data_IF_250436316783
#
_entry.id   IF_250436316783
#
_cell.length_a   1.000
_cell.length_b   1.000
_cell.length_c   1.000
_cell.angle_alpha   90.00
_cell.angle_beta   90.00
_cell.angle_gamma   90.00
#
_symmetry.space_group_name_H-M   'P 1'
#
loop_
_entity.id
_entity.type
_entity.pdbx_description
1 polymer ?
#
# COMPACT_ATOMS: atom_id res chain seq x y z
N UNK A 1 -6.72 18.73 22.38
CA UNK A 1 -6.87 17.72 21.12
C UNK A 1 -5.89 17.73 20.16
N UNK A 2 -4.79 17.51 19.47
CA UNK A 2 -4.25 18.19 18.34
C UNK A 2 -4.93 17.44 17.10
N UNK A 3 -5.32 17.84 16.30
CA UNK A 3 -6.12 17.17 15.06
C UNK A 3 -5.45 15.76 14.07
N UNK A 4 -6.36 14.68 13.84
CA UNK A 4 -5.07 13.71 13.35
C UNK A 4 -5.06 13.89 12.00
N UNK A 5 -4.20 13.94 11.40
CA UNK A 5 -3.08 13.82 9.96
C UNK A 5 -4.24 14.01 8.96
N UNK A 6 -5.00 12.55 8.91
CA UNK A 6 -5.71 12.47 8.06
C UNK A 6 -7.33 11.36 8.62
N UNK A 7 -8.60 12.42 8.25
CA UNK A 7 -9.46 11.29 8.74
C UNK A 7 -11.03 11.43 7.57
N UNK A 8 -11.42 10.16 6.90
CA UNK A 8 -12.49 10.38 6.15
C UNK A 8 -13.28 9.54 7.02
N UNK A 9 -15.01 9.87 6.12
CA UNK A 9 -15.59 9.72 6.81
C UNK A 9 -17.07 9.03 5.64
N UNK A 10 -17.42 7.95 5.59
CA UNK A 10 -18.68 7.63 4.51
C UNK A 10 -18.17 8.16 2.97
N UNK A 11 -16.67 8.15 2.68
CA UNK A 11 -16.08 8.84 1.41
C UNK A 11 -16.77 8.12 0.39
N UNK A 12 -17.28 9.13 -0.79
CA UNK A 12 -17.81 7.90 -1.89
C UNK A 12 -17.41 8.80 -3.19
N UNK A 13 -17.28 8.11 -4.27
CA UNK A 13 -16.51 8.22 -5.33
C UNK A 13 -17.17 7.72 -6.87
N UNK A 14 -18.19 8.57 -7.57
CA UNK A 14 -18.97 7.72 -8.96
C UNK A 14 -18.18 8.62 -9.59
N UNK A 15 -17.53 7.95 -11.06
CA UNK A 15 -17.64 8.38 -11.92
C UNK A 15 -18.70 8.53 -13.42
N UNK A 16 -18.89 9.40 -13.72
CA UNK A 16 -19.81 9.06 -14.38
C UNK A 16 -19.18 9.45 -16.28
N UNK A 17 -19.27 8.55 -16.96
CA UNK A 17 -19.19 8.46 -18.34
C UNK A 17 -20.13 8.77 -19.19
N UNK A 18 -19.75 9.35 -20.43
CA UNK A 18 -20.88 9.92 -21.45
C UNK A 18 -21.13 8.55 -21.87
N UNK A 19 -22.29 7.91 -22.01
CA UNK A 19 -22.71 6.67 -22.78
C UNK A 19 -22.72 5.04 -22.12
N UNK A 20 -21.59 5.53 -21.03
CA UNK A 20 -21.52 4.22 -19.99
C UNK A 20 -22.26 4.46 -19.13
N UNK A 21 -22.38 3.29 -18.05
CA UNK A 21 -22.92 3.61 -16.95
C UNK A 21 -22.23 4.04 -15.52
N UNK A 22 -22.97 4.79 -14.86
CA UNK A 22 -21.66 5.31 -13.61
C UNK A 22 -20.73 3.77 -12.84
N UNK A 23 -19.63 4.17 -12.47
CA UNK A 23 -18.56 3.23 -12.33
C UNK A 23 -18.51 4.04 -10.89
N UNK A 24 -18.81 3.38 -9.60
CA UNK A 24 -18.59 2.95 -8.09
C UNK A 24 -17.08 2.83 -7.80
N UNK A 25 -16.29 3.64 -7.82
CA UNK A 25 -15.14 3.37 -7.05
C UNK A 25 -14.64 3.74 -6.22
N UNK A 26 -15.57 4.12 -4.88
CA UNK A 26 -15.44 4.18 -3.80
C UNK A 26 -16.98 4.34 -2.85
N UNK A 27 -17.17 3.48 -1.77
CA UNK A 27 -18.75 2.98 -1.35
C UNK A 27 -18.79 3.10 -0.58
N UNK A 28 -18.02 4.44 0.01
CA UNK A 28 -18.24 4.66 1.45
C UNK A 28 -16.95 4.33 2.69
N UNK A 29 -15.85 4.70 2.35
CA UNK A 29 -14.73 4.25 2.82
C UNK A 29 -14.16 5.07 4.42
N UNK A 30 -14.44 5.06 5.13
CA UNK A 30 -14.43 5.78 6.54
C UNK A 30 -12.41 5.28 6.67
N UNK A 31 -11.46 6.19 7.05
CA UNK A 31 -10.73 5.53 7.66
C UNK A 31 -9.46 6.76 8.44
N UNK A 32 -8.97 6.46 9.00
CA UNK A 32 -7.84 7.41 10.14
C UNK A 32 -6.81 7.21 9.79
N UNK A 33 -5.66 7.95 10.04
CA UNK A 33 -3.96 7.87 10.31
C UNK A 33 -3.94 8.62 11.36
N UNK A 34 -2.95 8.02 12.53
CA UNK A 34 -2.75 8.86 13.25
C UNK A 34 -1.02 9.31 13.00
N UNK A 35 -0.50 10.38 14.30
CA UNK A 35 0.45 10.80 14.19
C UNK A 35 1.75 10.03 14.29
N UNK A 36 2.84 9.90 12.91
CA UNK A 36 3.96 8.83 13.30
C UNK A 36 3.46 7.64 12.83
N UNK A 37 2.15 7.37 12.56
CA UNK A 37 1.21 6.52 11.46
C UNK A 37 2.11 5.92 10.69
N UNK A 38 2.38 4.85 10.04
CA UNK A 38 2.64 4.27 8.94
C UNK A 38 1.12 3.62 8.77
N UNK A 39 0.61 3.66 7.81
CA UNK A 39 -0.54 2.56 7.09
C UNK A 39 -0.49 2.70 5.36
N UNK A 40 -0.89 1.35 5.27
CA UNK A 40 -0.72 0.66 3.93
C UNK A 40 -2.27 0.69 3.65
N UNK A 41 -3.01 1.24 2.91
CA UNK A 41 -4.37 0.52 1.90
C UNK A 41 -3.76 -0.40 1.19
N UNK A 42 -3.96 -1.46 1.23
CA UNK A 42 -3.88 -3.14 0.43
C UNK A 42 -5.11 -3.34 0.10
N UNK A 43 -5.18 -3.68 -1.20
CA UNK A 43 -6.35 -4.38 -2.32
C UNK A 43 -5.76 -4.30 -3.62
N UNK A 44 -6.75 -5.41 -4.22
CA UNK A 44 -6.83 -5.39 -5.83
C UNK A 44 -6.40 -4.53 -6.32
N UNK A 45 -6.06 -4.46 -7.86
CA UNK A 45 -6.20 -3.44 -8.88
C UNK A 45 -7.45 -3.11 -9.05
N UNK A 46 -8.02 -1.86 -9.28
CA UNK A 46 -9.58 -1.44 -9.54
C UNK A 46 -10.00 -0.99 -7.89
N UNK A 47 -9.93 -1.75 -6.77
CA UNK A 47 -10.36 -1.82 -5.48
C UNK A 47 -10.62 -0.59 -4.95
N UNK A 48 -10.18 0.51 -5.60
CA UNK A 48 -10.40 2.13 -5.17
C UNK A 48 -9.25 2.86 -4.69
N UNK A 49 -8.09 2.47 -3.80
CA UNK A 49 -6.50 2.75 -3.34
C UNK A 49 -6.80 4.06 -4.35
N UNK A 50 -6.19 4.01 -5.59
CA UNK A 50 -5.60 5.66 -6.07
C UNK A 50 -6.60 6.27 -6.10
N UNK A 51 -7.94 6.10 -6.23
CA UNK A 51 -8.85 6.93 -5.94
C UNK A 51 -8.92 7.54 -4.77
N UNK A 52 -8.87 6.83 -3.83
CA UNK A 52 -9.24 7.65 -2.43
C UNK A 52 -7.70 8.10 -2.12
N UNK A 53 -6.40 7.93 -2.52
CA UNK A 53 -5.46 8.34 -2.39
C UNK A 53 -4.99 9.72 -3.42
N UNK A 54 -6.14 9.52 -4.84
CA UNK A 54 -6.32 11.27 -5.42
C UNK A 54 -7.24 11.88 -4.14
N UNK A 55 -7.91 11.77 -3.81
CA UNK A 55 -9.29 12.38 -2.99
C UNK A 55 -8.40 13.37 -2.06
N UNK A 56 -7.74 12.30 -1.18
CA UNK A 56 -7.03 12.82 -0.12
C UNK A 56 -5.91 13.43 -0.12
N UNK A 57 -5.31 13.59 -1.21
CA UNK A 57 -4.29 14.15 -1.89
C UNK A 57 -4.76 15.93 -2.46
N UNK A 58 -6.15 15.97 -2.31
CA UNK A 58 -6.86 17.19 -3.00
C UNK A 58 -6.45 17.31 -4.88
N UNK A 59 -6.41 16.02 -5.35
CA UNK A 59 -6.37 15.85 -6.87
C UNK A 59 -7.66 15.58 -7.52
N UNK A 60 -8.44 14.94 -6.52
CA UNK A 60 -9.47 14.94 -6.96
C UNK A 60 -11.08 14.91 -5.75
N UNK A 61 -12.01 15.42 -6.26
CA UNK A 61 -13.32 15.90 -5.03
C UNK A 61 -13.99 14.90 -5.34
N UNK A 62 -14.09 14.13 -4.07
CA UNK A 62 -15.36 13.12 -3.97
C UNK A 62 -16.63 13.30 -4.65
N UNK A 63 -17.36 12.84 -4.19
CA UNK A 63 -19.24 12.44 -4.78
C UNK A 63 -19.68 12.63 -3.62
N UNK A 64 -19.43 12.37 -2.71
CA UNK A 64 -20.10 12.56 -0.96
C UNK A 64 -19.28 12.10 -0.07
N UNK A 65 -19.32 12.32 1.09
CA UNK A 65 -18.59 12.01 2.02
C UNK A 65 -17.84 13.15 2.48
N UNK A 66 -17.01 13.25 3.49
CA UNK A 66 -15.76 14.03 4.06
C UNK A 66 -14.56 13.54 4.05
N UNK A 67 -13.36 14.40 4.15
CA UNK A 67 -12.19 13.70 4.65
C UNK A 67 -11.46 15.20 4.64
N UNK A 68 -10.31 15.33 6.11
CA UNK A 68 -9.86 16.08 6.93
C UNK A 68 -8.49 15.80 6.81
N UNK A 69 -7.64 16.76 6.70
CA UNK A 69 -6.24 16.85 6.85
C UNK A 69 -5.76 17.58 7.82
N UNK A 70 -5.08 17.48 8.85
CA UNK A 70 -4.98 17.82 10.18
C UNK A 70 -6.16 18.99 10.52
N UNK A 71 -7.34 18.39 10.56
CA UNK A 71 -8.72 18.93 10.54
C UNK A 71 -9.36 20.06 9.65
N UNK A 72 -8.76 20.59 8.50
CA UNK A 72 -9.07 20.72 7.38
C UNK A 72 -9.61 20.24 6.54
N UNK A 73 -10.85 20.62 6.28
CA UNK A 73 -11.59 19.64 5.05
C UNK A 73 -10.70 20.22 3.57
N UNK A 74 -10.19 19.38 3.24
CA UNK A 74 -9.32 18.60 2.28
C UNK A 74 -10.06 18.97 0.91
N UNK A 75 -11.54 18.75 0.61
CA UNK A 75 -12.49 19.40 -0.50
C UNK A 75 -12.87 20.93 -0.26
N UNK A 76 -13.13 21.64 0.52
CA UNK A 76 -13.71 22.92 0.65
C UNK A 76 -12.42 23.63 0.64
N UNK A 77 -11.90 23.51 1.72
CA UNK A 77 -10.01 24.49 1.83
C UNK A 77 -8.80 23.27 1.16
N UNK A 78 -9.07 23.30 0.35
CA UNK A 78 -7.68 22.48 -0.29
C UNK A 78 -6.07 23.24 -0.47
N UNK A 79 -6.31 24.36 -0.15
CA UNK A 79 -5.09 25.48 0.11
C UNK A 79 -4.62 25.50 1.64
N UNK A 80 -5.20 25.21 2.50
CA UNK A 80 -4.96 25.04 4.07
C UNK A 80 -4.16 23.13 4.17
N UNK A 81 -4.57 22.27 3.16
CA UNK A 81 -3.93 21.10 3.24
C UNK A 81 -2.82 20.83 2.78
N UNK A 82 -2.48 21.60 1.47
CA UNK A 82 -1.83 21.39 0.85
C UNK A 82 -0.34 21.46 1.08
N UNK A 83 -0.39 22.39 1.97
CA UNK A 83 1.23 22.54 2.64
C UNK A 83 1.67 21.73 3.35
N UNK A 84 0.59 20.86 4.06
CA UNK A 84 1.12 20.06 5.41
C UNK A 84 1.48 18.61 4.28
N UNK A 85 0.70 18.26 3.36
CA UNK A 85 1.06 16.85 2.42
C UNK A 85 1.94 16.67 1.57
N UNK A 86 2.69 15.83 1.08
CA UNK A 86 3.73 15.35 -0.06
C UNK A 86 3.22 14.12 -1.02
N UNK A 87 2.93 14.05 -2.40
CA UNK A 87 2.81 13.04 -3.09
C UNK A 87 3.57 12.56 -4.43
N UNK A 88 3.68 11.54 -3.64
CA UNK A 88 4.07 10.42 -5.30
C UNK A 88 2.91 10.10 -5.83
N UNK A 89 2.69 10.26 -6.83
CA UNK A 89 1.54 9.53 -7.33
C UNK A 89 1.93 8.46 -8.66
N UNK A 90 0.91 6.99 -8.72
CA UNK A 90 0.88 5.63 -9.31
C UNK A 90 1.58 6.52 -10.97
N UNK A 91 1.11 7.36 -11.45
CA UNK A 91 1.42 7.62 -12.68
C UNK A 91 2.71 8.88 -13.35
N UNK A 92 3.17 9.18 -11.68
CA UNK A 92 4.13 10.31 -11.56
C UNK A 92 5.59 9.31 -12.31
N UNK A 93 5.67 10.66 -13.34
CA UNK A 93 6.97 10.61 -13.89
C UNK A 93 7.96 11.88 -13.75
N UNK A 94 8.94 11.92 -13.23
CA UNK A 94 9.68 13.02 -13.43
C UNK A 94 9.68 13.94 -14.77
N UNK A 95 10.00 15.34 -14.82
CA UNK A 95 9.57 15.96 -16.44
C UNK A 95 10.56 15.29 -17.17
N UNK A 96 10.46 15.12 -18.29
CA UNK A 96 11.62 14.45 -19.01
C UNK A 96 12.53 15.09 -19.47
N UNK A 97 12.71 16.57 -19.45
CA UNK A 97 13.32 17.49 -19.53
C UNK A 97 14.48 17.78 -18.48
N UNK A 98 13.96 17.55 -17.57
CA UNK A 98 15.02 17.85 -15.81
C UNK A 98 15.42 16.61 -15.96
N UNK A 99 16.75 16.85 -15.05
CA UNK A 99 17.62 16.30 -14.27
C UNK A 99 17.28 15.86 -12.69
N UNK A 100 17.48 14.27 -12.09
CA UNK A 100 16.79 14.29 -10.88
C UNK A 100 17.30 15.33 -10.18
N UNK A 101 18.37 16.32 -9.76
CA UNK A 101 18.63 17.23 -9.37
C UNK A 101 17.67 18.03 -9.33
N UNK A 102 17.07 18.38 -10.71
CA UNK A 102 16.76 19.51 -11.08
C UNK A 102 15.25 19.70 -10.95
N UNK A 103 15.02 18.13 -10.81
CA UNK A 103 12.84 17.66 -10.55
C UNK A 103 12.79 17.88 -8.96
N UNK A 104 13.81 17.43 -8.00
CA UNK A 104 14.18 17.62 -6.75
C UNK A 104 14.10 19.09 -6.22
N UNK A 105 15.30 19.92 -6.72
CA UNK A 105 15.46 20.98 -6.54
C UNK A 105 14.21 21.99 -6.63
N UNK A 106 14.07 22.16 -7.86
CA UNK A 106 12.48 23.10 -8.09
C UNK A 106 11.49 22.68 -7.54
N UNK A 107 11.14 21.45 -7.64
CA UNK A 107 9.58 20.95 -6.36
C UNK A 107 10.09 21.53 -4.96
N UNK A 108 11.03 21.44 -4.11
CA UNK A 108 11.04 22.01 -2.68
C UNK A 108 10.96 23.93 -3.10
N UNK A 109 12.05 24.29 -3.98
CA UNK A 109 12.02 26.03 -4.32
C UNK A 109 9.78 26.08 -5.16
N UNK A 110 9.20 25.09 -5.60
CA UNK A 110 8.37 25.53 -6.05
C UNK A 110 7.63 26.19 -4.71
N UNK A 111 7.72 25.11 -3.22
CA UNK A 111 7.12 24.80 -2.10
C UNK A 111 7.49 25.90 -0.92
N UNK A 112 8.61 27.47 -1.53
CA UNK A 112 8.99 27.83 -0.79
C UNK A 112 10.18 27.85 -0.04
N UNK A 113 10.81 26.43 0.28
CA UNK A 113 11.90 26.38 0.72
C UNK A 113 13.33 27.76 -0.16
N UNK A 114 13.93 27.85 0.93
CA UNK A 114 15.54 28.61 0.80
C UNK A 114 16.15 28.02 -0.55
N UNK A 115 17.16 28.75 -1.14
CA UNK A 115 18.21 28.02 -2.26
C UNK A 115 18.92 27.16 -0.86
N UNK A 116 19.40 27.15 -0.06
CA UNK A 116 20.31 26.94 0.63
C UNK A 116 19.46 25.56 1.41
N UNK A 117 18.50 25.45 1.49
CA UNK A 117 18.07 24.16 2.44
C UNK A 117 17.66 23.07 1.03
N UNK A 118 16.67 24.05 0.07
CA UNK A 118 16.73 23.23 -1.29
C UNK A 118 17.74 22.80 -1.43
N UNK A 119 18.80 22.87 -1.82
CA UNK A 119 20.09 22.51 -2.33
C UNK A 119 20.86 21.77 -1.38
N UNK A 120 20.51 21.57 -0.13
CA UNK A 120 20.96 20.58 0.72
C UNK A 120 19.89 19.34 0.85
N UNK A 121 19.06 19.44 0.96
CA UNK A 121 17.49 18.47 1.09
C UNK A 121 17.75 17.99 -0.32
N UNK A 122 17.62 18.74 -1.71
CA UNK A 122 18.05 17.21 -2.63
C UNK A 122 19.38 16.85 -2.72
N UNK A 123 20.01 17.17 -2.22
CA UNK A 123 21.80 16.09 -1.95
C UNK A 123 21.34 15.29 -1.25
N UNK A 124 20.59 15.53 0.07
CA UNK A 124 20.72 14.45 0.52
C UNK A 124 19.38 12.88 -0.02
N UNK A 125 18.61 13.62 -0.30
CA UNK A 125 17.27 12.73 -1.07
C UNK A 125 17.92 11.74 -1.71
N UNK A 126 18.81 12.79 -2.97
CA UNK A 126 19.61 11.74 -3.85
C UNK A 126 20.43 10.83 -3.69
N UNK A 127 21.33 11.03 -2.47
CA UNK A 127 22.10 9.90 -1.85
C UNK A 127 21.29 9.11 -1.55
N UNK A 128 20.25 9.37 -0.36
CA UNK A 128 19.32 7.95 0.17
C UNK A 128 18.83 7.37 -0.81
N UNK A 129 18.36 7.80 -2.05
CA UNK A 129 17.86 6.82 -3.51
C UNK A 129 18.78 6.70 -4.16
N UNK A 130 19.95 6.40 -3.86
CA UNK A 130 21.30 6.11 -4.77
C UNK A 130 21.09 6.35 -6.22
N UNK A 131 20.90 7.71 -6.04
CA UNK A 131 21.20 9.08 -7.72
C UNK A 131 22.41 9.81 -7.53
N UNK A 132 22.92 9.49 -6.76
CA UNK A 132 23.98 10.90 -7.23
C UNK A 132 24.54 10.94 -8.59
N UNK A 133 24.92 9.67 -8.76
CA UNK A 133 26.06 9.14 -9.99
C UNK A 133 25.24 9.49 -11.25
N UNK A 134 23.69 9.69 -11.23
CA UNK A 134 22.93 9.73 -12.08
C UNK A 134 22.46 11.23 -12.02
N UNK A 135 22.46 12.21 -11.08
CA UNK A 135 21.56 13.35 -10.46
C UNK A 135 21.87 13.63 -11.94
N UNK A 136 22.88 14.46 -12.67
CA UNK A 136 22.83 15.27 -13.79
C UNK A 136 22.44 14.32 -14.99
N UNK A 137 22.08 13.35 -15.47
CA UNK A 137 21.47 12.75 -16.60
C UNK A 137 19.70 13.29 -16.73
N UNK A 138 19.66 13.31 -17.76
CA UNK A 138 17.91 14.00 -18.27
C UNK A 138 17.46 12.85 -17.62
N UNK A 139 16.07 12.84 -17.47
CA UNK A 139 14.99 12.22 -16.84
C UNK A 139 14.35 11.24 -17.91
N UNK A 140 14.53 11.48 -18.87
CA UNK A 140 14.32 10.87 -20.62
C UNK A 140 14.86 9.38 -20.76
N UNK A 141 16.29 9.90 -20.03
CA UNK A 141 17.15 8.41 -20.29
C UNK A 141 17.13 7.16 -18.81
N UNK A 142 16.38 7.59 -17.91
CA UNK A 142 16.57 6.59 -17.05
C UNK A 142 15.94 5.71 -17.19
N UNK A 143 15.85 4.53 -16.06
CA UNK A 143 15.77 3.41 -16.02
C UNK A 143 13.57 3.89 -15.33
N UNK A 144 12.77 3.05 -15.70
CA UNK A 144 12.06 2.79 -14.88
C UNK A 144 12.01 2.97 -13.43
N UNK A 145 12.98 2.51 -12.64
CA UNK A 145 12.93 2.20 -11.70
C UNK A 145 13.74 3.85 -11.08
N UNK A 146 14.47 3.81 -11.53
CA UNK A 146 15.52 5.49 -11.47
C UNK A 146 14.40 6.37 -11.53
N UNK A 147 13.48 6.72 -12.76
CA UNK A 147 12.13 7.57 -12.61
C UNK A 147 11.49 7.53 -11.44
N UNK A 148 11.17 6.24 -10.80
CA UNK A 148 10.41 6.02 -9.60
C UNK A 148 11.18 6.58 -8.73
N UNK A 149 12.30 6.37 -7.77
CA UNK A 149 13.21 6.43 -7.19
C UNK A 149 13.60 7.99 -6.89
N UNK A 150 13.56 8.84 -8.07
CA UNK A 150 13.27 10.31 -8.37
C UNK A 150 11.99 11.34 -7.75
N UNK A 151 10.64 10.18 -8.46
CA UNK A 151 9.76 10.56 -7.74
C UNK A 151 9.81 10.66 -6.16
N UNK A 152 10.26 9.46 -5.58
CA UNK A 152 10.17 9.19 -4.14
C UNK A 152 11.09 9.99 -3.67
N UNK A 153 12.21 10.31 -3.81
CA UNK A 153 13.53 12.11 -3.90
C UNK A 153 12.57 12.61 -3.56
N UNK A 154 11.97 13.15 -4.59
CA UNK A 154 11.54 14.79 -4.38
C UNK A 154 10.26 14.85 -3.20
N UNK A 155 9.36 13.76 -2.90
CA UNK A 155 8.94 14.00 -1.43
C UNK A 155 9.00 13.58 -0.33
N UNK A 156 10.32 12.45 -0.18
CA UNK A 156 11.42 12.87 0.66
C UNK A 156 12.09 14.24 1.13
N UNK A 157 12.70 14.68 0.08
CA UNK A 157 13.02 15.69 0.65
C UNK A 157 12.44 16.63 1.07
N UNK A 158 10.99 16.86 0.76
CA UNK A 158 10.05 18.20 1.50
C UNK A 158 10.05 17.64 3.45
N UNK A 159 10.23 16.90 3.81
CA UNK A 159 9.79 16.44 4.98
C UNK A 159 8.27 16.58 5.53
N UNK A 160 7.72 16.67 4.73
CA UNK A 160 6.03 16.64 4.92
C UNK A 160 5.28 16.38 5.88
N UNK A 161 4.65 17.01 6.71
CA UNK A 161 3.86 16.26 7.91
C UNK A 161 3.29 14.96 7.76
N UNK A 162 2.57 14.68 6.33
CA UNK A 162 1.86 13.77 6.05
C UNK A 162 1.99 13.31 4.25
N UNK A 163 2.54 12.03 4.37
CA UNK A 163 3.30 11.57 2.88
C UNK A 163 1.88 10.85 2.23
N UNK A 164 1.40 11.19 0.89
CA UNK A 164 0.78 10.31 0.61
C UNK A 164 1.45 9.67 -0.63
N UNK A 165 1.47 7.90 -1.03
CA UNK A 165 2.61 7.33 -1.40
C UNK A 165 1.50 6.13 -2.31
N UNK A 166 1.34 5.70 -4.05
CA UNK A 166 0.63 5.39 -4.18
C UNK A 166 1.43 4.62 -5.39
N UNK A 167 1.75 3.58 -4.62
CA UNK A 167 2.48 2.20 -5.47
C UNK A 167 3.85 2.69 -5.07
N UNK A 168 4.91 3.07 -4.30
CA UNK A 168 5.83 3.58 -4.15
C UNK A 168 7.11 2.98 -4.72
N UNK A 169 7.11 2.06 -5.09
CA UNK A 169 8.39 1.02 -5.59
C UNK A 169 7.89 0.12 -6.75
N UNK A 170 6.46 0.84 -7.21
CA UNK A 170 6.55 -0.41 -8.77
C UNK A 170 7.92 -0.10 -9.44
N UNK A 171 8.16 -1.00 -10.11
CA UNK A 171 8.79 -1.48 -11.21
C UNK A 171 10.22 -1.21 -10.67
N UNK A 172 11.05 -1.17 -9.26
CA UNK A 172 12.27 -1.39 -8.71
C UNK A 172 12.39 -3.06 -8.32
N UNK A 173 13.93 -3.13 -8.47
CA UNK A 173 14.81 -4.37 -8.34
C UNK A 173 14.41 -4.23 -6.64
N UNK A 174 14.59 -5.44 -6.00
CA UNK A 174 14.29 -5.84 -4.76
C UNK A 174 15.67 -5.14 -3.72
N UNK A 175 16.56 -4.56 -4.03
CA UNK A 175 18.04 -3.50 -3.82
C UNK A 175 17.61 -2.24 -3.29
N UNK A 176 17.06 -1.54 -4.37
CA UNK A 176 16.30 -0.29 -4.65
C UNK A 176 14.70 0.07 -3.80
N UNK A 177 13.98 -1.36 -4.09
CA UNK A 177 12.93 -1.33 -3.27
C UNK A 177 13.36 -1.21 -1.55
N UNK A 178 14.67 -1.89 -1.06
CA UNK A 178 14.69 -2.00 0.32
C UNK A 178 15.44 -0.36 0.76
N UNK A 179 16.01 -0.02 -0.18
CA UNK A 179 16.47 1.58 0.00
C UNK A 179 15.73 2.70 0.16
N UNK A 180 14.49 2.39 -0.30
CA UNK A 180 13.34 3.42 -0.16
C UNK A 180 12.91 2.73 0.29
N UNK A 181 12.17 1.78 1.45
CA UNK A 181 11.63 0.91 2.59
C UNK A 181 12.50 1.83 3.65
N UNK A 182 13.64 1.65 3.95
CA UNK A 182 14.57 2.39 4.93
C UNK A 182 14.50 3.82 4.73
N UNK A 183 14.50 4.59 3.42
CA UNK A 183 14.47 6.12 3.48
C UNK A 183 13.13 6.72 4.21
N UNK A 184 11.80 5.57 3.57
CA UNK A 184 10.48 6.28 4.20
C UNK A 184 10.49 5.98 5.84
N UNK A 185 10.57 4.69 6.43
CA UNK A 185 11.11 4.34 7.82
C UNK A 185 11.86 5.13 8.06
N UNK A 186 13.01 6.41 7.92
CA UNK A 186 13.63 7.05 8.61
C UNK A 186 12.70 8.05 8.76
N UNK A 187 12.17 8.54 7.46
CA UNK A 187 11.50 10.03 7.84
C UNK A 187 10.04 9.99 8.17
N UNK A 188 9.76 8.80 8.70
CA UNK A 188 8.67 8.66 9.91
C UNK A 188 8.97 8.94 11.43
N UNK A 189 10.40 8.05 11.44
CA UNK A 189 11.11 8.15 13.04
C UNK A 189 11.44 9.47 13.08
N UNK A 190 11.57 10.62 11.84
CA UNK A 190 11.38 11.98 12.08
C UNK A 190 10.11 12.86 12.49
N UNK A 191 9.26 11.63 12.17
CA UNK A 191 8.04 12.27 12.49
C UNK A 191 7.00 12.50 11.69
N UNK A 192 7.18 12.61 10.32
CA UNK A 192 6.54 12.25 9.29
C UNK A 192 5.08 11.33 9.37
N UNK A 193 3.82 11.52 9.19
CA UNK A 193 3.03 10.31 8.88
C UNK A 193 3.09 10.27 7.41
N UNK A 194 2.55 8.54 7.42
CA UNK A 194 2.48 8.03 5.82
C UNK A 194 1.32 7.38 5.78
N UNK A 195 0.80 7.29 4.42
CA UNK A 195 -0.37 6.76 3.82
C UNK A 195 0.20 6.26 2.47
N UNK A 196 -0.03 4.82 2.30
CA UNK A 196 0.79 4.53 1.17
C UNK A 196 -0.31 3.55 0.83
N UNK A 197 -0.33 3.40 -0.46
CA UNK A 197 -1.16 2.33 -1.40
C UNK A 197 -0.27 1.12 -2.18
N UNK A 198 -0.88 -0.38 -1.76
CA UNK A 198 0.25 -1.41 -2.55
C UNK A 198 -0.57 -2.12 -2.61
N UNK A 199 -0.01 -3.16 -3.67
CA UNK A 199 -0.68 -4.49 -4.18
C UNK A 199 0.36 -5.68 -4.01
N UNK A 200 1.55 -5.18 -3.57
CA UNK A 200 2.41 -6.04 -2.17
C UNK A 200 2.41 -6.28 -1.19
N UNK A 201 2.25 -8.08 -0.37
CA UNK A 201 1.64 -7.97 0.83
C UNK A 201 3.07 -7.78 1.30
N UNK A 202 4.37 -7.69 1.04
CA UNK A 202 5.41 -7.87 1.28
C UNK A 202 6.03 -6.49 1.99
N UNK A 203 5.74 -5.67 0.77
CA UNK A 203 5.60 -3.91 0.87
C UNK A 203 4.88 -3.61 2.05
N UNK A 204 3.43 -3.56 1.92
CA UNK A 204 2.30 -3.51 3.28
C UNK A 204 3.00 -4.12 4.59
N UNK A 205 3.16 -5.15 5.09
CA UNK A 205 4.06 -5.82 5.90
C UNK A 205 5.63 -4.60 6.46
N UNK A 206 6.04 -4.70 5.32
CA UNK A 206 7.37 -4.00 5.87
C UNK A 206 6.95 -2.61 6.43
N UNK A 207 6.33 -2.34 5.89
CA UNK A 207 6.54 -0.42 6.12
C UNK A 207 5.01 0.22 6.97
N UNK A 208 4.20 -0.64 7.04
CA UNK A 208 3.14 -0.16 7.66
C UNK A 208 3.14 -0.46 9.65
N UNK A 209 2.60 0.27 9.77
CA UNK A 209 2.37 -0.19 11.53
C UNK A 209 0.49 -0.92 11.52
N UNK A 210 -0.09 -0.49 10.59
CA UNK A 210 -1.68 -0.69 10.17
C UNK A 210 -1.79 -0.14 9.02
N UNK A 211 -3.05 -1.69 8.36
CA UNK A 211 -3.28 -1.79 7.30
C UNK A 211 -4.78 -1.82 7.20
N UNK A 212 -5.41 -1.38 6.12
CA UNK A 212 -6.88 -1.42 5.69
C UNK A 212 -6.41 -2.28 4.33
N UNK A 213 -7.44 -3.34 4.26
CA UNK A 213 -7.90 -4.02 3.27
C UNK A 213 -8.57 -3.57 2.66
N UNK A 214 -8.69 -3.20 1.44
CA UNK A 214 -10.00 -2.63 0.20
C UNK A 214 -10.13 -3.30 -0.94
N UNK A 215 -11.32 -3.73 -1.03
CA UNK A 215 -12.30 -4.39 -2.23
C UNK A 215 -13.53 -3.51 -2.35
N UNK A 216 -13.57 -2.97 -3.85
CA UNK A 216 -14.80 -3.07 -4.78
C UNK A 216 -15.07 -1.47 -3.94
N UNK A 217 -14.19 -0.87 -3.74
CA UNK A 217 -14.24 0.68 -2.61
C UNK A 217 -14.82 0.44 -1.48
N UNK A 218 -14.88 -0.53 -0.54
CA UNK A 218 -15.16 -0.71 0.51
C UNK A 218 -13.83 -0.83 1.21
N UNK A 219 -13.83 -0.45 2.76
CA UNK A 219 -13.09 -1.48 3.94
C UNK A 219 -13.26 -2.24 4.00
N UNK A 220 -12.91 -3.68 3.76
CA UNK A 220 -13.33 -5.23 4.61
C UNK A 220 -12.73 -5.19 6.07
N UNK A 221 -11.60 -4.71 6.49
CA UNK A 221 -10.78 -5.42 7.43
C UNK A 221 -9.86 -4.09 7.49
N UNK A 222 -9.27 -3.91 9.01
CA UNK A 222 -8.47 -3.25 9.68
C UNK A 222 -7.36 -3.59 10.37
N UNK A 223 -6.14 -3.92 11.13
CA UNK A 223 -5.57 -3.99 12.03
C UNK A 223 -3.86 -4.10 11.57
N UNK A 224 -3.35 -4.32 12.34
CA UNK A 224 -1.65 -4.77 12.29
C UNK A 224 -1.41 -6.25 11.53
N UNK A 225 -0.39 -6.19 11.15
CA UNK A 225 -0.25 -7.40 9.73
C UNK A 225 -0.34 -9.04 11.00
N UNK A 226 -0.03 -8.57 11.92
CA UNK A 226 -0.05 -9.92 13.12
C UNK A 226 -1.75 -10.00 13.97
N UNK A 227 -2.21 -9.46 13.69
CA UNK A 227 -3.91 -9.27 13.76
C UNK A 227 -4.51 -9.86 13.04
N UNK A 228 -4.17 -9.31 11.39
CA UNK A 228 -5.08 -9.76 10.42
C UNK A 228 -4.41 -11.32 10.27
N UNK A 229 -3.15 -11.60 10.07
CA UNK A 229 -2.24 -12.80 10.15
C UNK A 229 -3.22 -14.32 10.83
N UNK A 230 -3.45 -13.69 12.45
CA UNK A 230 -4.21 -14.64 13.32
C UNK A 230 -5.63 -14.71 13.21
N UNK A 231 -6.29 -13.99 12.29
CA UNK A 231 -7.67 -13.63 12.33
C UNK A 231 -7.86 -14.87 11.36
N UNK A 232 -7.36 -15.46 10.36
CA UNK A 232 -7.44 -16.61 9.49
C UNK A 232 -7.51 -18.10 10.63
N UNK A 233 -7.63 -18.07 11.41
CA UNK A 233 -7.81 -19.54 12.22
C UNK A 233 -7.13 -20.44 12.36
N UNK A 234 -5.91 -20.44 12.32
CA UNK A 234 -4.67 -21.18 12.54
C UNK A 234 -3.00 -20.19 12.28
N UNK A 235 -2.10 -20.69 12.76
CA UNK A 235 -0.81 -20.44 12.68
C UNK A 235 0.09 -20.84 11.59
N UNK A 236 -0.30 -21.91 11.41
CA UNK A 236 0.49 -22.72 9.95
C UNK A 236 -0.40 -23.05 9.28
N UNK A 237 0.47 -22.75 8.00
CA UNK A 237 0.24 -23.14 6.26
C UNK A 237 0.84 -24.47 6.03
N UNK A 238 0.10 -25.40 5.39
CA UNK A 238 0.68 -26.61 5.23
C UNK A 238 0.27 -26.63 3.85
N UNK A 239 1.41 -26.56 2.87
CA UNK A 239 1.10 -26.57 1.57
C UNK A 239 1.04 -28.23 0.87
N UNK A 240 0.01 -28.65 0.14
CA UNK A 240 0.10 -30.66 -0.07
C UNK A 240 0.29 -29.79 -1.63
N UNK A 241 1.55 -30.55 -2.02
CA UNK A 241 1.38 -30.70 -3.62
C UNK A 241 1.06 -31.81 -4.19
N UNK A 242 0.24 -31.82 -5.15
CA UNK A 242 -0.97 -32.70 -5.85
C UNK A 242 -1.76 -33.43 -4.57
N UNK A 243 -2.41 -32.14 -3.72
CA UNK A 243 -3.45 -32.34 -2.82
C UNK A 243 -4.99 -31.96 -3.39
N UNK A 244 -4.93 -30.90 -4.38
CA UNK A 244 -6.03 -30.58 -4.65
C UNK A 244 -7.17 -31.61 -5.05
N UNK A 245 -7.14 -32.82 -5.69
CA UNK A 245 -7.79 -33.89 -6.10
C UNK A 245 -8.34 -34.59 -4.75
N UNK A 246 -7.39 -34.06 -3.45
CA UNK A 246 -7.85 -35.15 -2.15
C UNK A 246 -8.53 -33.95 -1.19
N UNK A 247 -8.57 -33.02 -1.96
CA UNK A 247 -9.39 -31.70 -0.95
C UNK A 247 -10.35 -32.30 0.33
N UNK A 248 -11.04 -33.39 0.18
CA UNK A 248 -12.06 -33.39 1.54
C UNK A 248 -11.50 -34.26 2.22
N UNK A 249 -10.48 -34.67 2.10
CA UNK A 249 -9.28 -34.97 3.36
C UNK A 249 -8.61 -34.20 4.25
N UNK A 250 -9.03 -33.27 3.77
CA UNK A 250 -8.12 -31.79 4.68
C UNK A 250 -9.16 -30.87 5.18
N UNK A 251 -10.59 -31.02 4.67
CA UNK A 251 -11.25 -29.75 5.53
C UNK A 251 -11.65 -30.00 6.72
N UNK A 252 -11.13 -31.08 7.31
CA UNK A 252 -11.49 -31.46 8.77
C UNK A 252 -10.45 -31.00 9.70
N UNK A 253 -9.23 -30.23 9.01
CA UNK A 253 -7.92 -29.75 9.62
C UNK A 253 -8.44 -28.38 10.03
N UNK A 254 -9.01 -27.64 8.75
CA UNK A 254 -8.98 -25.87 8.45
C UNK A 254 -9.28 -25.97 7.70
N UNK A 255 -9.40 -24.50 6.94
CA UNK A 255 -9.60 -24.30 5.55
C UNK A 255 -8.85 -24.51 4.51
N UNK A 256 -9.20 -25.32 3.56
CA UNK A 256 -8.43 -25.39 2.40
C UNK A 256 -8.57 -24.84 1.03
N UNK A 257 -7.68 -24.21 0.83
CA UNK A 257 -7.31 -23.25 -0.46
C UNK A 257 -6.89 -23.88 -1.88
N UNK A 258 -7.16 -23.84 -2.69
CA UNK A 258 -7.00 -24.87 -3.82
C UNK A 258 -6.54 -23.69 -4.68
N UNK A 259 -4.80 -23.87 -5.24
CA UNK A 259 -4.19 -23.29 -6.63
C UNK A 259 -3.58 -24.47 -7.24
N UNK A 260 -4.33 -24.47 -8.65
CA UNK A 260 -3.79 -25.68 -9.22
C UNK A 260 -3.72 -26.82 -9.20
N UNK A 261 -2.34 -27.88 -8.79
CA UNK A 261 -2.91 -29.30 -7.98
C UNK A 261 -2.25 -29.18 -6.98
N UNK A 262 -1.90 -27.86 -6.24
CA UNK A 262 -1.76 -28.28 -4.72
C UNK A 262 -3.12 -27.23 -4.00
N UNK A 263 -3.44 -27.92 -2.99
CA UNK A 263 -4.10 -27.80 -1.49
C UNK A 263 -3.01 -27.30 -0.53
N UNK A 264 -3.23 -25.69 -0.11
CA UNK A 264 -3.53 -25.28 1.24
C UNK A 264 -4.20 -25.30 2.24
N UNK A 265 -3.65 -25.87 3.56
CA UNK A 265 -4.48 -25.87 4.38
C UNK A 265 -4.12 -25.20 5.80
N UNK A 266 -5.14 -24.26 6.36
CA UNK A 266 -4.23 -23.48 7.61
C UNK A 266 -4.75 -24.51 8.76
N UNK A 267 -4.04 -24.72 9.70
CA UNK A 267 -4.35 -25.14 10.53
C UNK A 267 -3.32 -24.56 12.21
N UNK A 268 -4.10 -25.15 13.15
CA UNK A 268 -3.54 -25.39 14.40
C UNK A 268 -2.74 -26.19 14.62
N UNK A 269 -1.02 -25.35 15.82
CA UNK A 269 -0.37 -26.30 16.07
C UNK A 269 -0.86 -27.94 16.51
N UNK A 270 -2.12 -28.00 17.31
CA UNK A 270 -2.42 -28.78 17.72
C UNK A 270 -2.70 -30.33 16.31
N UNK A 271 -3.41 -29.64 15.37
CA UNK A 271 -3.52 -30.97 14.74
C UNK A 271 -2.45 -31.15 13.61
N UNK A 272 -1.51 -30.27 13.57
CA UNK A 272 -0.22 -30.40 12.73
C UNK A 272 -0.05 -31.94 12.44
N UNK A 273 0.47 -32.83 13.60
CA UNK A 273 0.86 -33.78 13.47
C UNK A 273 -0.38 -34.91 12.89
N UNK A 274 -1.47 -34.98 12.83
CA UNK A 274 -2.52 -35.50 12.15
C UNK A 274 -3.18 -35.40 10.98
N UNK A 275 -2.51 -34.10 10.29
CA UNK A 275 -2.50 -33.94 9.03
C UNK A 275 -1.32 -34.26 8.29
N UNK A 276 -0.23 -34.11 9.18
CA UNK A 276 0.99 -34.58 8.59
C UNK A 276 0.73 -36.16 8.42
N UNK A 277 0.12 -37.05 9.16
CA UNK A 277 0.01 -37.91 9.34
C UNK A 277 -1.22 -38.74 7.52
N UNK A 278 -1.82 -37.87 7.86
CA UNK A 278 -2.73 -38.07 6.07
C UNK A 278 -1.75 -37.90 4.92
N UNK A 279 -0.94 -36.95 5.39
CA UNK A 279 -0.49 -36.52 3.83
C UNK A 279 1.01 -37.60 3.77
N UNK A 280 1.58 -38.28 4.66
CA UNK A 280 2.37 -39.17 4.45
C UNK A 280 1.71 -40.22 3.63
N UNK A 281 0.59 -41.25 4.69
CA UNK A 281 -0.62 -42.14 4.14
C UNK A 281 -0.91 -41.82 2.53
N UNK A 282 -0.91 -40.72 2.22
CA UNK A 282 -1.56 -40.18 0.94
C UNK A 282 -0.60 -39.77 -0.23
N UNK A 283 0.94 -40.18 0.22
CA UNK A 283 2.03 -40.06 -0.27
C UNK A 283 2.00 -38.29 -1.05
N UNK A 284 1.42 -38.03 -0.04
CA UNK A 284 2.00 -36.21 -0.79
C UNK A 284 2.95 -35.31 0.00
N UNK A 285 3.77 -34.57 -0.97
CA UNK A 285 4.69 -33.74 -0.69
C UNK A 285 3.99 -32.73 0.29
N UNK A 286 4.41 -32.67 1.60
CA UNK A 286 3.85 -31.41 2.66
C UNK A 286 5.08 -30.40 2.88
N UNK A 287 4.58 -29.30 2.71
CA UNK A 287 5.58 -28.16 2.97
C UNK A 287 4.74 -27.23 4.06
N UNK A 288 5.32 -26.83 5.56
CA UNK A 288 5.06 -26.51 6.93
C UNK A 288 5.66 -25.36 6.74
N UNK A 289 4.60 -24.08 7.05
CA UNK A 289 5.29 -22.50 7.17
C UNK A 289 3.95 -21.35 7.83
N UNK A 290 4.44 -21.15 8.54
CA UNK A 290 3.79 -19.91 9.38
C UNK A 290 2.55 -19.14 8.49
N UNK A 291 1.73 -18.61 9.07
CA UNK A 291 0.14 -17.68 8.19
C UNK A 291 0.70 -16.80 7.51
N UNK A 292 0.87 -16.17 6.21
CA UNK A 292 1.48 -14.87 5.84
C UNK A 292 0.03 -14.24 5.88
N UNK A 293 0.69 -12.75 5.52
CA UNK A 293 -0.09 -11.49 5.14
C UNK A 293 -1.18 -12.38 3.82
N UNK A 294 -0.55 -13.03 2.90
CA UNK A 294 -1.34 -13.61 1.82
C UNK A 294 -2.34 -14.57 1.86
N UNK A 295 -2.38 -15.06 2.50
CA UNK A 295 -3.41 -16.37 3.43
C UNK A 295 -4.98 -15.09 4.05
N UNK A 296 -4.39 -14.20 4.86
CA UNK A 296 -5.30 -13.47 5.28
C UNK A 296 -5.96 -12.47 4.45
N UNK A 297 -5.29 -11.92 3.59
CA UNK A 297 -5.73 -10.80 2.18
C UNK A 297 -6.70 -11.63 1.31
N UNK A 298 -6.26 -13.06 1.37
CA UNK A 298 -7.08 -14.36 0.05
C UNK A 298 -8.24 -14.51 0.89
N UNK A 299 -8.39 -14.21 2.30
CA UNK A 299 -9.34 -14.91 2.94
C UNK A 299 -10.63 -13.93 2.71
N UNK A 300 -10.06 -12.32 2.93
CA UNK A 300 -10.97 -11.41 3.55
C UNK A 300 -11.80 -10.99 1.98
N UNK A 301 -11.03 -10.58 1.05
CA UNK A 301 -11.23 -11.21 -0.67
C UNK A 301 -12.12 -12.00 -1.05
N UNK A 302 -11.42 -12.98 -1.04
CA UNK A 302 -12.46 -14.06 -1.16
C UNK A 302 -14.10 -14.31 -0.55
N UNK A 303 -14.07 -13.77 0.85
CA UNK A 303 -15.46 -13.69 1.52
C UNK A 303 -16.15 -12.50 0.54
N UNK A 304 -15.45 -11.19 0.40
CA UNK A 304 -16.09 -10.45 -0.38
C UNK A 304 -17.12 -10.32 -1.79
N UNK A 305 -16.36 -11.68 -2.61
CA UNK A 305 -16.57 -12.24 -3.35
C UNK A 305 -17.99 -13.21 -3.75
N UNK A 306 -18.13 -13.94 -2.42
CA UNK A 306 -19.08 -14.83 -2.89
C UNK A 306 -20.33 -14.28 -1.68
N UNK A 307 -20.33 -13.40 -0.85
CA UNK A 307 -21.46 -12.03 -0.29
C UNK A 307 -22.21 -11.56 -1.50
N UNK A 308 -22.00 -11.24 -2.54
CA UNK A 308 -22.09 -10.21 -3.35
C UNK A 308 -22.97 -11.22 -4.44
N UNK A 309 -22.30 -12.96 -4.62
CA UNK A 309 -22.85 -13.54 -5.62
C UNK A 309 -24.42 -14.27 -5.06
N UNK A 310 -24.53 -13.77 -3.73
CA UNK A 310 -26.09 -14.51 -2.92
C UNK A 310 -26.56 -13.20 -2.76
#
# INVERSE_FOLDING_TARGET
MSAEPLRSHDLRKVYQSRGAPPTTALAGVSLEVHRGERVALLGRNGAGKSTFLRIASTLLRPTSGTIEIFGHDADRDPELARPLIAVVPQEGKPFFHLTPYEQVYTYLRARGFSREVGKARTAEALEKMGLTDIQDRLAITLSGGQRQRTMVATVIATEAPLLFLDEPTIGMDPFARRAVWDALRELTRRGSTMLLTTHYLDEAEALSDRLYIIDRGRVLVKGTAEELKASVGGTLKVTLAKGAERRPLFESFGECVVDGSSCTVIVSPEKLGELMAVAVREQLTATVGPVTLEEAFLRFVGRSINEDDN
#
